data_IF_125002426576
#
_entry.id   IF_125002426576
#
_cell.length_a   1.000
_cell.length_b   1.000
_cell.length_c   1.000
_cell.angle_alpha   90.00
_cell.angle_beta   90.00
_cell.angle_gamma   90.00
#
_symmetry.space_group_name_H-M   'P 1'
#
loop_
_entity.id
_entity.type
_entity.pdbx_description
1 polymer ?
#
# COMPACT_ATOMS: atom_id res chain seq x y z
N UNK A 1 -12.01 18.79 -15.40
CA UNK A 1 -10.63 17.60 -15.79
C UNK A 1 -9.39 17.60 -15.49
N UNK A 2 -8.81 16.31 -15.29
CA UNK A 2 -7.79 16.84 -15.01
C UNK A 2 -6.33 17.27 -15.51
N UNK A 3 -5.37 17.85 -15.36
CA UNK A 3 -4.64 19.14 -15.74
C UNK A 3 -3.31 18.42 -16.08
N UNK A 4 -2.88 17.47 -14.68
CA UNK A 4 -1.39 17.33 -14.53
C UNK A 4 -1.44 15.52 -14.45
N UNK A 5 -0.23 14.90 -15.00
CA UNK A 5 0.19 13.82 -14.45
C UNK A 5 -0.09 13.17 -13.44
N UNK A 6 0.31 13.90 -12.37
CA UNK A 6 0.11 13.27 -10.86
C UNK A 6 -1.39 13.24 -10.61
N UNK A 7 -2.45 14.36 -10.83
CA UNK A 7 -3.59 14.23 -10.92
C UNK A 7 -4.30 13.28 -11.66
N UNK A 8 -3.61 13.08 -12.82
CA UNK A 8 -4.54 11.73 -13.61
C UNK A 8 -4.26 10.60 -12.85
N UNK A 9 -2.63 9.92 -12.42
CA UNK A 9 -2.80 8.98 -12.10
C UNK A 9 -3.42 8.95 -10.58
N UNK A 10 -3.63 10.09 -9.79
CA UNK A 10 -4.05 10.10 -8.63
C UNK A 10 -6.11 9.50 -8.82
N UNK A 11 -6.29 10.06 -9.75
CA UNK A 11 -7.80 10.07 -10.59
C UNK A 11 -8.25 8.20 -10.74
N UNK A 12 -6.83 7.79 -11.64
CA UNK A 12 -7.13 6.15 -12.35
C UNK A 12 -6.97 5.46 -10.86
N UNK A 13 -6.24 5.73 -10.04
CA UNK A 13 -5.86 4.65 -8.66
C UNK A 13 -7.54 5.13 -8.06
N UNK A 14 -7.72 6.06 -7.73
CA UNK A 14 -9.06 6.06 -6.68
C UNK A 14 -10.08 5.48 -8.00
N UNK A 15 -10.43 5.40 -8.83
CA UNK A 15 -11.66 4.77 -9.98
C UNK A 15 -11.00 3.21 -9.73
N UNK A 16 -10.00 3.00 -9.67
CA UNK A 16 -10.00 1.75 -9.72
C UNK A 16 -10.17 1.20 -8.47
N UNK A 17 -9.74 1.81 -7.18
CA UNK A 17 -9.96 1.30 -5.96
C UNK A 17 -11.51 1.64 -5.69
N UNK A 18 -12.31 2.34 -5.54
CA UNK A 18 -13.85 2.33 -5.88
C UNK A 18 -14.29 0.94 -6.66
N UNK A 19 -13.86 0.57 -7.99
CA UNK A 19 -14.37 -0.69 -8.26
C UNK A 19 -14.01 -1.72 -7.38
N UNK A 20 -12.70 -1.26 -7.49
CA UNK A 20 -12.01 -2.64 -6.31
C UNK A 20 -12.88 -2.80 -5.00
N UNK A 21 -13.14 -2.18 -4.27
CA UNK A 21 -14.32 -2.02 -2.98
C UNK A 21 -15.45 -2.53 -3.46
N UNK A 22 -15.90 -1.75 -4.44
CA UNK A 22 -17.30 -2.74 -4.95
C UNK A 22 -17.22 -4.12 -5.04
N UNK A 23 -16.05 -4.69 -5.64
CA UNK A 23 -15.75 -6.11 -5.84
C UNK A 23 -15.87 -6.50 -4.27
N UNK A 24 -14.75 -6.40 -3.39
CA UNK A 24 -14.98 -6.38 -2.34
C UNK A 24 -16.12 -6.52 -1.17
N UNK A 25 -17.30 -6.52 -1.53
CA UNK A 25 -18.47 -5.79 -0.84
C UNK A 25 -19.12 -7.54 -0.57
N UNK A 26 -19.40 -7.13 0.91
CA UNK A 26 -19.89 -8.52 1.38
C UNK A 26 -21.22 -8.75 1.05
N UNK A 27 -21.97 -8.03 -0.11
CA UNK A 27 -22.98 -8.34 -0.45
C UNK A 27 -22.86 -9.37 -1.80
N UNK A 28 -21.34 -9.27 -2.36
CA UNK A 28 -20.59 -10.52 -3.19
C UNK A 28 -20.11 -11.63 -2.70
N UNK A 29 -20.01 -11.95 -1.07
CA UNK A 29 -19.29 -13.06 -0.86
C UNK A 29 -20.19 -14.49 -1.45
N UNK A 30 -21.21 -14.52 -1.50
CA UNK A 30 -21.52 -15.72 -2.38
C UNK A 30 -21.25 -16.15 -3.94
N UNK A 31 -21.26 -15.12 -4.52
CA UNK A 31 -20.51 -15.28 -6.03
C UNK A 31 -18.99 -15.29 -5.78
N UNK A 32 -18.06 -14.91 -5.00
CA UNK A 32 -17.10 -15.29 -4.46
C UNK A 32 -16.72 -16.61 -4.07
N UNK A 33 -17.45 -16.93 -3.50
CA UNK A 33 -17.76 -18.48 -2.68
C UNK A 33 -17.49 -20.02 -4.08
N UNK A 34 -18.79 -19.19 -4.55
CA UNK A 34 -18.49 -19.70 -6.16
C UNK A 34 -17.54 -19.62 -6.97
N UNK A 35 -16.85 -18.73 -7.58
CA UNK A 35 -15.76 -18.71 -8.20
C UNK A 35 -14.35 -18.98 -8.21
N UNK A 36 -14.18 -18.96 -6.45
CA UNK A 36 -13.27 -19.51 -5.83
C UNK A 36 -13.47 -21.08 -6.21
N UNK A 37 -13.90 -22.04 -5.68
CA UNK A 37 -14.06 -23.49 -6.41
C UNK A 37 -13.02 -23.61 -7.85
N UNK A 38 -13.46 -22.76 -8.74
CA UNK A 38 -12.28 -23.08 -9.84
C UNK A 38 -11.46 -22.56 -10.17
N UNK A 39 -11.38 -21.16 -9.47
CA UNK A 39 -10.63 -19.78 -9.99
C UNK A 39 -10.05 -19.53 -8.62
N UNK A 40 -8.84 -18.83 -9.11
CA UNK A 40 -8.21 -17.57 -7.71
C UNK A 40 -9.33 -16.98 -6.62
N UNK A 41 -10.03 -16.79 -7.35
CA UNK A 41 -10.65 -15.85 -6.51
C UNK A 41 -11.11 -14.85 -6.16
N UNK A 42 -10.92 -14.20 -4.85
CA UNK A 42 -10.47 -12.84 -4.53
C UNK A 42 -8.94 -12.71 -3.91
N UNK A 43 -8.42 -14.47 -4.14
CA UNK A 43 -6.67 -13.98 -3.46
C UNK A 43 -6.29 -13.63 -4.98
N UNK A 44 -6.96 -13.54 -6.31
CA UNK A 44 -6.25 -13.22 -7.25
C UNK A 44 -6.38 -11.85 -7.50
N UNK A 45 -7.67 -11.47 -7.25
CA UNK A 45 -7.87 -9.75 -7.17
C UNK A 45 -6.77 -8.70 -6.03
N UNK A 46 -6.49 -9.67 -4.79
CA UNK A 46 -6.05 -9.09 -3.89
C UNK A 46 -4.45 -9.26 -4.25
N UNK A 47 -3.82 -10.30 -4.86
CA UNK A 47 -2.43 -10.08 -5.81
C UNK A 47 -2.06 -8.83 -6.96
N UNK A 48 -3.11 -8.83 -7.63
CA UNK A 48 -3.11 -7.75 -8.53
C UNK A 48 -3.11 -6.18 -8.24
N UNK A 49 -3.88 -6.67 -7.04
CA UNK A 49 -3.55 -5.00 -6.01
C UNK A 49 -2.52 -4.65 -5.36
N UNK A 50 -2.07 -5.97 -4.87
CA UNK A 50 -0.30 -5.48 -4.28
C UNK A 50 0.73 -5.44 -5.58
N UNK A 51 0.77 -5.86 -6.93
CA UNK A 51 1.48 -6.10 -7.81
C UNK A 51 1.24 -4.40 -8.26
N UNK A 52 -0.31 -3.95 -8.48
CA UNK A 52 -0.64 -2.72 -8.51
C UNK A 52 0.44 -1.77 -7.45
N UNK A 53 0.03 -1.35 -6.43
CA UNK A 53 0.60 -0.33 -5.54
C UNK A 53 2.33 -0.61 -5.37
N UNK A 54 2.87 -1.89 -6.00
CA UNK A 54 4.16 -2.20 -6.14
C UNK A 54 5.07 -1.03 -6.75
N UNK A 55 3.78 -1.43 -8.12
CA UNK A 55 4.45 -0.48 -9.59
C UNK A 55 4.00 0.76 -9.25
N UNK A 56 2.97 1.33 -8.28
CA UNK A 56 2.63 2.64 -7.78
C UNK A 56 3.99 3.59 -7.15
N UNK A 57 4.34 2.49 -5.94
CA UNK A 57 5.45 2.97 -4.97
C UNK A 57 6.92 3.22 -6.00
N UNK A 58 6.79 2.23 -6.72
CA UNK A 58 8.30 2.01 -7.62
C UNK A 58 8.23 3.54 -8.27
N UNK A 59 6.83 3.84 -8.92
CA UNK A 59 7.21 5.02 -9.88
C UNK A 59 6.71 5.98 -9.09
N UNK A 60 6.36 6.46 -7.75
CA UNK A 60 6.27 7.27 -7.14
C UNK A 60 7.31 8.95 -7.23
N UNK A 61 9.00 8.06 -7.45
CA UNK A 61 9.68 8.83 -7.21
C UNK A 61 9.89 9.61 -8.54
N UNK A 62 9.68 8.83 -9.70
CA UNK A 62 9.02 9.41 -11.15
C UNK A 62 8.28 10.45 -11.54
N UNK A 63 7.19 10.38 -10.80
CA UNK A 63 5.98 10.98 -11.08
C UNK A 63 4.76 12.46 -9.96
N UNK A 64 6.44 13.28 -9.56
CA UNK A 64 6.26 13.90 -8.64
C UNK A 64 4.72 13.89 -7.93
N UNK A 65 4.48 12.99 -7.26
CA UNK A 65 2.98 12.17 -6.40
C UNK A 65 3.53 12.83 -5.26
N UNK A 66 2.93 13.92 -4.38
CA UNK A 66 2.97 13.88 -3.10
C UNK A 66 2.69 12.27 -2.28
N UNK A 67 2.70 12.12 -0.72
CA UNK A 67 2.37 11.03 -0.29
C UNK A 67 0.93 11.13 -0.29
N UNK A 68 0.18 10.46 -0.65
CA UNK A 68 -1.97 10.02 -0.36
C UNK A 68 -1.89 9.16 0.12
N UNK A 69 -3.58 8.94 0.63
CA UNK A 69 -4.47 8.13 1.26
C UNK A 69 -5.40 8.27 0.32
N UNK A 70 -5.81 7.01 -0.22
CA UNK A 70 -7.29 6.89 -0.50
C UNK A 70 -8.01 5.89 0.23
N UNK A 71 -9.22 5.89 0.82
CA UNK A 71 -10.06 5.36 1.54
C UNK A 71 -11.69 5.14 0.71
N UNK A 72 -11.72 4.00 0.62
CA UNK A 72 -12.78 3.31 -0.21
C UNK A 72 -13.60 2.68 1.09
N UNK A 73 -14.63 2.13 1.21
CA UNK A 73 -15.44 1.33 2.02
C UNK A 73 -14.67 0.25 2.85
N UNK A 74 -14.09 -0.25 1.80
CA UNK A 74 -13.25 -1.99 1.66
C UNK A 74 -12.24 -2.02 1.33
N UNK A 75 -11.73 -0.95 1.43
CA UNK A 75 -10.20 -0.67 0.41
C UNK A 75 -9.48 0.54 1.30
N UNK A 76 -7.93 0.52 1.75
CA UNK A 76 -7.94 1.26 2.26
C UNK A 76 -6.16 1.50 1.73
N UNK A 77 -5.73 2.26 0.70
CA UNK A 77 -4.29 2.16 0.49
C UNK A 77 -3.70 3.94 0.97
N UNK A 78 -2.65 3.64 1.10
CA UNK A 78 -1.58 4.62 1.79
C UNK A 78 -0.19 4.43 1.44
N UNK A 79 -0.19 5.57 0.62
CA UNK A 79 1.50 5.75 -0.21
C UNK A 79 1.90 6.96 -0.09
N UNK A 80 3.65 6.32 0.79
CA UNK A 80 4.27 7.52 1.78
C UNK A 80 5.46 7.41 1.09
N UNK A 81 6.76 8.49 1.12
CA UNK A 81 8.10 8.24 0.97
C UNK A 81 8.41 8.28 2.75
N UNK A 82 9.63 7.46 2.44
CA UNK A 82 10.06 7.40 3.57
C UNK A 82 11.32 7.67 3.84
N UNK A 83 11.95 8.44 4.37
CA UNK A 83 13.11 9.28 3.86
C UNK A 83 14.25 8.07 5.33
N UNK A 84 15.09 7.58 4.14
CA UNK A 84 15.82 6.31 5.44
C UNK A 84 17.13 7.43 6.07
N UNK A 85 17.39 8.51 6.14
CA UNK A 85 18.38 9.30 6.38
C UNK A 85 17.32 9.84 8.23
N UNK A 86 17.80 9.82 9.12
CA UNK A 86 16.99 9.80 10.46
C UNK A 86 15.07 9.24 10.59
N UNK A 87 15.50 8.03 10.26
CA UNK A 87 13.88 7.47 10.33
C UNK A 87 13.86 7.36 11.75
N UNK A 88 12.63 7.88 12.30
CA UNK A 88 12.19 7.83 13.43
C UNK A 88 11.04 6.32 13.63
N UNK A 89 10.67 6.49 12.86
CA UNK A 89 9.91 4.94 12.30
C UNK A 89 8.57 5.98 12.13
N UNK A 90 7.12 4.83 11.75
CA UNK A 90 6.21 5.31 10.86
C UNK A 90 5.08 4.71 11.59
N UNK A 91 3.83 5.26 11.97
CA UNK A 91 2.51 4.41 12.07
C UNK A 91 2.01 5.19 10.51
N UNK A 92 1.13 4.13 10.33
CA UNK A 92 0.55 3.98 8.68
C UNK A 92 -0.86 3.47 8.81
N UNK A 93 -1.33 3.73 8.23
CA UNK A 93 -1.94 5.44 7.36
C UNK A 93 -2.44 6.20 8.51
N UNK A 94 -1.59 7.77 8.17
CA UNK A 94 -1.98 9.07 8.97
C UNK A 94 -3.21 9.10 8.69
N UNK A 95 -4.16 8.64 9.34
CA UNK A 95 -5.16 8.74 9.61
C UNK A 95 -5.80 10.29 10.56
N UNK A 96 -4.73 10.62 10.81
CA UNK A 96 -4.73 12.11 11.96
C UNK A 96 -4.76 13.14 11.00
N UNK A 97 -4.07 12.91 9.71
CA UNK A 97 -4.07 13.87 8.54
C UNK A 97 -5.09 14.02 7.58
N UNK A 98 -5.34 12.94 7.31
CA UNK A 98 -6.95 12.74 6.50
C UNK A 98 -8.13 13.88 6.52
N UNK A 99 -8.17 14.71 5.29
CA UNK A 99 -9.21 15.76 5.06
C UNK A 99 -10.37 14.81 4.83
N UNK A 100 -11.62 14.80 5.67
CA UNK A 100 -13.07 14.43 4.99
C UNK A 100 -13.43 13.41 6.16
N UNK A 101 -14.47 12.41 5.57
CA UNK A 101 -14.84 11.31 6.50
C UNK A 101 -13.41 10.40 6.57
N UNK A 102 -13.32 9.91 7.79
CA UNK A 102 -12.57 8.78 8.18
C UNK A 102 -13.18 7.37 8.17
N UNK A 103 -12.25 5.98 8.14
CA UNK A 103 -12.67 4.76 7.83
C UNK A 103 -13.44 4.32 9.18
N UNK A 104 -14.29 3.35 9.48
CA UNK A 104 -14.80 3.11 10.12
C UNK A 104 -14.23 2.18 10.97
N UNK A 105 -12.71 2.04 10.46
CA UNK A 105 -11.79 1.24 11.50
C UNK A 105 -10.46 1.73 11.51
N UNK A 106 -9.96 2.72 11.99
CA UNK A 106 -8.91 3.14 12.61
C UNK A 106 -7.73 3.03 13.44
N UNK A 107 -7.95 1.38 13.69
CA UNK A 107 -7.21 0.60 14.75
C UNK A 107 -6.52 -0.32 13.15
N UNK A 108 -6.60 -0.73 12.54
CA UNK A 108 -5.73 -1.43 11.43
C UNK A 108 -4.73 -0.36 10.88
N UNK A 109 -3.83 -0.78 10.93
CA UNK A 109 -2.47 0.22 11.37
C UNK A 109 -1.54 -0.97 10.69
N UNK A 110 -0.20 -0.07 10.41
CA UNK A 110 1.21 -0.73 10.39
C UNK A 110 2.10 0.30 10.94
N UNK A 111 2.73 -0.34 12.36
CA UNK A 111 4.29 0.11 12.79
C UNK A 111 5.08 0.09 12.07
N UNK A 112 5.95 1.02 11.57
CA UNK A 112 7.64 0.70 10.89
C UNK A 112 8.25 1.37 12.33
N UNK A 113 9.07 0.52 12.51
CA UNK A 113 10.26 0.65 13.26
C UNK A 113 11.32 1.69 13.09
N UNK A 114 12.28 2.45 13.85
CA UNK A 114 13.10 3.06 13.17
C UNK A 114 14.47 2.16 12.73
N UNK A 115 14.33 1.01 13.08
CA UNK A 115 15.36 0.32 12.78
C UNK A 115 15.09 -0.75 11.37
N UNK A 116 13.75 -0.26 10.56
CA UNK A 116 13.05 -1.23 9.42
C UNK A 116 14.55 -0.52 8.04
N UNK A 117 15.04 0.14 8.40
CA UNK A 117 16.69 0.48 7.30
C UNK A 117 17.86 0.25 7.65
N UNK A 118 18.29 -0.48 9.14
CA UNK A 118 19.44 -0.76 9.60
C UNK A 118 19.23 -2.20 8.84
N UNK A 119 20.61 -2.41 8.69
CA UNK A 119 20.77 -4.12 8.18
C UNK A 119 20.83 -4.92 9.42
N UNK A 120 20.76 -5.76 9.37
CA UNK A 120 20.69 -6.83 10.03
C UNK A 120 22.23 -6.93 10.35
N UNK A 121 22.07 -7.09 11.80
CA UNK A 121 23.36 -7.44 12.32
C UNK A 121 24.32 -8.59 12.73
N UNK A 122 25.37 -9.57 11.15
CA UNK A 122 25.99 -10.46 11.65
C UNK A 122 25.48 -11.21 10.34
N UNK A 123 26.30 -11.70 9.70
CA UNK A 123 28.18 -12.33 10.41
C UNK A 123 29.11 -11.60 9.38
N UNK A 124 30.19 -10.83 10.64
CA UNK A 124 31.69 -10.83 9.87
C UNK A 124 32.06 -11.32 10.74
N UNK A 125 32.87 -12.88 10.60
CA UNK A 125 34.38 -13.01 11.13
C UNK A 125 34.83 -14.34 10.28
N UNK A 126 35.49 -14.57 10.24
CA UNK A 126 37.31 -14.29 10.06
C UNK A 126 37.49 -14.63 8.51
N UNK A 127 38.23 -13.13 8.17
CA UNK A 127 39.56 -13.28 6.92
C UNK A 127 40.70 -13.86 7.74
N UNK A 128 41.59 -15.35 7.84
CA UNK A 128 42.65 -15.73 8.53
C UNK A 128 43.71 -15.45 6.89
N UNK A 129 44.46 -14.72 7.16
CA UNK A 129 45.59 -14.79 6.84
C UNK A 129 46.13 -15.84 7.01
N UNK A 130 46.39 -16.35 6.01
CA UNK A 130 47.63 -17.10 6.00
C UNK A 130 49.02 -16.99 5.31
N UNK A 131 50.30 -16.88 5.51
CA UNK A 131 51.55 -16.87 5.31
C UNK A 131 52.28 -17.38 4.27
#
# INVERSE_FOLDING_TARGET
GCSSPSCCLYSWTENLLKVGSALLDNSKKHHWELIQQTEGGTAQVLRHFEDYASTLAQNMRKTYLNPFTIITPNIVISVVRLEKMNFAGAKLPHYETLRGEKPADIETTVILPESIFKAPEGKQSSVASAK
#
